data_IF_509573296995
#
_entry.id   IF_509573296995
#
_cell.length_a   1.000
_cell.length_b   1.000
_cell.length_c   1.000
_cell.angle_alpha   90.00
_cell.angle_beta   90.00
_cell.angle_gamma   90.00
#
_symmetry.space_group_name_H-M   'P 1'
#
loop_
_entity.id
_entity.type
_entity.pdbx_description
1 polymer ?
#
# COMPACT_ATOMS: atom_id res chain seq x y z
N UNK A 1 -10.67 18.87 37.12
CA UNK A 1 -8.79 18.44 37.31
C UNK A 1 -9.13 17.95 36.06
N UNK A 2 -8.28 17.90 35.13
CA UNK A 2 -6.98 19.04 34.60
C UNK A 2 -7.43 19.28 33.30
N UNK A 3 -7.45 20.87 33.06
CA UNK A 3 -8.10 21.42 31.54
C UNK A 3 -7.14 22.29 30.49
N UNK A 4 -5.61 22.19 31.29
CA UNK A 4 -4.64 23.25 31.12
C UNK A 4 -3.32 22.32 31.38
N UNK A 5 -3.32 21.51 30.57
CA UNK A 5 -1.86 20.44 29.67
C UNK A 5 -1.22 21.55 29.04
N UNK A 6 -0.11 22.74 29.00
CA UNK A 6 0.57 22.58 28.29
C UNK A 6 0.87 22.29 26.97
N UNK A 7 0.74 22.40 26.02
CA UNK A 7 1.67 21.78 24.88
C UNK A 7 2.04 22.87 23.69
N UNK A 8 3.16 22.33 23.33
CA UNK A 8 4.48 22.92 22.52
C UNK A 8 3.61 22.42 21.22
N UNK A 9 3.37 24.03 20.48
CA UNK A 9 3.10 23.64 18.97
C UNK A 9 4.06 24.11 17.91
N UNK A 10 4.99 23.25 16.70
CA UNK A 10 5.55 23.56 16.21
C UNK A 10 5.33 24.42 15.11
N UNK A 11 5.79 25.87 15.43
CA UNK A 11 5.35 26.37 13.70
C UNK A 11 6.46 26.59 13.07
N UNK A 12 7.84 25.76 13.07
CA UNK A 12 8.35 25.68 11.55
C UNK A 12 9.64 24.15 13.00
N UNK A 13 10.38 24.31 11.80
CA UNK A 13 11.47 22.49 12.02
C UNK A 13 12.00 23.21 13.40
N UNK A 14 12.51 24.35 13.60
CA UNK A 14 13.10 24.76 14.78
C UNK A 14 12.53 25.57 15.94
N UNK A 15 11.32 25.85 15.78
CA UNK A 15 10.29 26.89 16.44
C UNK A 15 9.54 25.96 17.17
N UNK A 16 9.30 26.46 18.25
CA UNK A 16 7.88 26.06 19.48
C UNK A 16 7.56 26.65 20.00
N UNK A 17 6.26 26.98 19.97
CA UNK A 17 5.33 27.80 20.94
C UNK A 17 4.18 26.95 21.45
N UNK A 18 4.54 27.65 23.42
CA UNK A 18 3.29 26.93 24.23
C UNK A 18 2.08 27.46 24.07
N UNK A 19 0.85 26.53 23.82
CA UNK A 19 -0.28 26.35 23.73
C UNK A 19 -0.79 25.51 24.97
N UNK A 20 -2.24 25.72 24.70
CA UNK A 20 -3.39 25.07 24.85
C UNK A 20 -4.44 24.33 24.35
N UNK A 21 -4.78 23.49 24.57
CA UNK A 21 -6.31 22.77 23.62
C UNK A 21 -7.21 23.60 24.47
N UNK A 22 -7.78 24.08 23.40
CA UNK A 22 -9.28 24.71 23.59
C UNK A 22 -10.45 23.58 23.74
N UNK A 23 -10.19 22.77 23.25
CA UNK A 23 -11.01 21.27 23.22
C UNK A 23 -10.41 19.58 22.68
N UNK A 24 -10.31 18.98 24.00
CA UNK A 24 -10.01 17.81 23.49
C UNK A 24 -10.33 16.83 23.52
N UNK A 25 -11.64 17.22 22.97
CA UNK A 25 -12.57 16.29 23.02
C UNK A 25 -13.01 15.82 21.26
N UNK A 26 -12.78 17.13 20.79
CA UNK A 26 -13.14 17.25 19.18
C UNK A 26 -11.90 17.53 18.65
N UNK A 27 -11.90 17.24 17.18
CA UNK A 27 -10.47 17.15 15.84
C UNK A 27 -11.70 17.51 14.80
N UNK A 28 -10.67 18.09 14.17
CA UNK A 28 -10.62 18.41 12.48
C UNK A 28 -10.31 17.23 11.77
N UNK A 29 -10.98 16.14 11.35
CA UNK A 29 -10.64 14.99 10.26
C UNK A 29 -10.60 15.63 9.11
N UNK A 30 -9.73 15.51 8.06
CA UNK A 30 -9.86 15.41 6.49
C UNK A 30 -10.68 14.05 6.07
N UNK A 31 -11.32 14.18 5.45
CA UNK A 31 -12.01 13.26 4.27
C UNK A 31 -11.80 13.28 3.14
N UNK A 32 -10.89 13.98 2.57
CA UNK A 32 -10.58 14.03 1.09
C UNK A 32 -10.84 14.93 0.17
N UNK A 33 -10.39 15.41 -1.28
CA UNK A 33 -10.77 16.49 -1.74
C UNK A 33 -11.12 17.60 -1.13
N UNK A 34 -9.94 18.14 -0.45
CA UNK A 34 -10.06 19.36 0.50
C UNK A 34 -11.05 19.45 1.66
N UNK A 35 -11.87 18.30 1.65
CA UNK A 35 -12.78 18.51 2.55
C UNK A 35 -12.93 18.42 4.24
N UNK A 36 -12.99 18.50 4.96
CA UNK A 36 -12.70 18.09 6.76
C UNK A 36 -13.85 18.52 7.33
N UNK A 37 -14.09 17.82 8.72
CA UNK A 37 -15.28 17.64 9.44
C UNK A 37 -14.55 17.38 10.78
N UNK A 38 -15.58 18.22 11.60
CA UNK A 38 -15.38 17.84 13.25
C UNK A 38 -15.74 16.46 13.52
N UNK A 39 -14.85 16.43 14.36
CA UNK A 39 -15.75 14.37 14.57
C UNK A 39 -14.73 14.58 16.34
N UNK A 40 -16.15 13.75 17.00
CA UNK A 40 -15.39 13.57 18.21
C UNK A 40 -14.32 12.80 18.43
N UNK A 41 -13.06 12.79 19.17
CA UNK A 41 -12.24 12.20 18.96
C UNK A 41 -11.96 10.53 18.86
N UNK A 42 -12.99 10.29 19.50
CA UNK A 42 -13.66 8.49 19.52
C UNK A 42 -14.00 7.96 18.03
N UNK A 43 -14.48 9.04 17.21
CA UNK A 43 -15.19 8.85 16.43
C UNK A 43 -13.82 9.13 15.31
N UNK A 44 -13.16 10.04 15.32
CA UNK A 44 -12.07 10.20 14.40
C UNK A 44 -11.11 8.66 14.71
N UNK A 45 -10.66 8.10 15.70
CA UNK A 45 -10.11 6.83 16.33
C UNK A 45 -10.59 6.10 15.07
N UNK A 46 -11.78 5.71 15.33
CA UNK A 46 -12.77 4.33 14.49
C UNK A 46 -12.53 4.59 13.06
N UNK A 47 -12.56 5.87 12.58
CA UNK A 47 -12.46 6.46 10.93
C UNK A 47 -11.04 6.31 10.69
N UNK A 48 -9.70 6.63 11.55
CA UNK A 48 -8.68 6.38 10.91
C UNK A 48 -8.34 4.74 10.91
N UNK A 49 -8.52 4.20 12.18
CA UNK A 49 -8.45 2.62 11.94
C UNK A 49 -9.22 1.68 11.35
N UNK A 50 -10.58 2.29 10.48
CA UNK A 50 -11.39 1.84 9.65
C UNK A 50 -10.24 1.85 8.11
N UNK A 51 -9.87 2.88 8.06
CA UNK A 51 -9.02 3.53 6.77
C UNK A 51 -7.65 2.53 7.02
N UNK A 52 -7.13 2.52 8.00
CA UNK A 52 -5.87 1.14 7.64
C UNK A 52 -5.86 0.34 7.62
N UNK A 53 -7.12 -0.49 8.13
CA UNK A 53 -8.02 -1.74 7.70
C UNK A 53 -8.32 -2.37 6.00
N UNK A 54 -8.78 -0.66 5.78
CA UNK A 54 -9.31 -0.68 4.05
C UNK A 54 -7.76 -0.59 3.73
N UNK A 55 -6.56 -0.09 4.15
CA UNK A 55 -5.38 0.56 3.20
C UNK A 55 -5.10 -1.10 3.26
N UNK A 56 -4.79 -1.70 4.32
CA UNK A 56 -4.00 -3.13 4.59
C UNK A 56 -4.87 -4.29 3.84
N UNK A 57 -6.29 -4.14 3.57
CA UNK A 57 -6.84 -5.15 2.79
C UNK A 57 -6.52 -5.31 1.18
N UNK A 58 -5.97 -3.73 0.95
CA UNK A 58 -5.92 -3.35 -0.69
C UNK A 58 -4.68 -3.57 -0.69
N UNK A 59 -3.83 -3.41 0.01
CA UNK A 59 -2.07 -3.97 -0.18
C UNK A 59 -2.37 -5.51 -0.04
N UNK A 60 -2.73 -6.27 0.82
CA UNK A 60 -3.01 -7.78 0.63
C UNK A 60 -3.92 -7.92 -0.90
N UNK A 61 -4.74 -7.55 -1.31
CA UNK A 61 -5.28 -7.58 -2.31
C UNK A 61 -4.13 -7.81 -3.71
N UNK A 62 -3.37 -6.71 -3.64
CA UNK A 62 -2.57 -6.20 -4.44
C UNK A 62 -1.00 -7.40 -4.59
N UNK A 63 -0.39 -7.58 -3.18
CA UNK A 63 0.08 -8.99 -3.34
C UNK A 63 -0.11 -10.29 -3.65
N UNK A 64 -1.62 -10.58 -3.76
CA UNK A 64 -1.92 -11.93 -4.06
C UNK A 64 -1.58 -11.49 -5.30
N UNK A 65 -2.57 -10.49 -6.53
CA UNK A 65 -2.08 -10.18 -7.66
C UNK A 65 -0.55 -10.13 -8.42
N UNK A 66 -0.21 -9.55 -7.83
CA UNK A 66 1.75 -9.35 -7.53
C UNK A 66 2.19 -11.19 -7.96
N UNK A 67 1.78 -11.92 -6.83
CA UNK A 67 2.21 -13.23 -6.82
C UNK A 67 1.40 -14.05 -7.91
N UNK A 68 0.02 -14.37 -8.15
CA UNK A 68 -0.01 -14.44 -9.63
C UNK A 68 0.51 -14.38 -10.83
N UNK A 69 0.47 -12.82 -10.74
CA UNK A 69 1.05 -12.53 -12.33
C UNK A 69 2.84 -13.00 -12.42
N UNK A 70 3.19 -13.05 -10.80
CA UNK A 70 5.27 -13.66 -11.48
C UNK A 70 4.71 -15.10 -11.44
N UNK A 71 4.09 -15.52 -10.77
CA UNK A 71 3.94 -16.82 -11.12
C UNK A 71 3.08 -17.41 -12.54
N UNK A 72 2.48 -16.67 -13.26
CA UNK A 72 2.05 -16.95 -14.58
C UNK A 72 3.18 -16.84 -15.61
N UNK A 73 4.20 -15.31 -15.12
CA UNK A 73 5.33 -14.97 -16.09
C UNK A 73 5.99 -16.01 -15.90
N UNK A 74 6.73 -16.57 -14.54
CA UNK A 74 7.41 -18.27 -14.65
C UNK A 74 7.17 -19.48 -15.62
N UNK A 75 5.46 -19.77 -15.50
CA UNK A 75 4.91 -20.84 -16.55
C UNK A 75 4.99 -20.55 -17.92
N UNK A 76 4.86 -18.92 -18.50
CA UNK A 76 5.19 -18.55 -19.72
C UNK A 76 6.67 -18.89 -20.28
N UNK A 77 7.50 -18.45 -19.17
CA UNK A 77 9.10 -18.51 -19.48
C UNK A 77 9.46 -20.00 -19.54
N UNK A 78 8.80 -20.96 -18.83
CA UNK A 78 9.40 -22.48 -19.13
C UNK A 78 8.83 -22.97 -20.08
N UNK A 79 7.36 -22.64 -20.52
CA UNK A 79 7.09 -23.02 -22.01
C UNK A 79 7.86 -22.72 -23.30
N UNK A 80 7.67 -21.07 -23.20
CA UNK A 80 8.46 -20.53 -24.38
C UNK A 80 9.91 -21.52 -24.06
N UNK A 81 10.53 -21.53 -23.11
CA UNK A 81 11.79 -22.82 -23.44
C UNK A 81 12.00 -24.02 -23.33
N UNK A 82 10.67 -24.61 -23.06
CA UNK A 82 10.33 -26.01 -24.02
C UNK A 82 9.88 -26.09 -25.07
N UNK A 83 9.18 -24.82 -25.50
CA UNK A 83 9.13 -24.68 -27.18
C UNK A 83 10.33 -24.64 -28.09
N UNK A 84 11.59 -24.01 -27.92
CA UNK A 84 12.51 -23.59 -28.20
C UNK A 84 13.59 -25.07 -28.47
N UNK A 85 13.72 -25.62 -27.00
CA UNK A 85 13.93 -27.05 -26.95
C UNK A 85 13.70 -27.90 -27.93
N UNK A 86 12.63 -27.87 -28.08
CA UNK A 86 11.89 -28.77 -29.06
C UNK A 86 11.50 -28.66 -30.65
N UNK A 87 11.84 -27.31 -31.04
CA UNK A 87 11.81 -26.64 -31.77
C UNK A 87 13.13 -27.22 -32.74
N UNK A 88 14.17 -26.79 -31.97
CA UNK A 88 15.92 -27.42 -32.17
C UNK A 88 16.04 -28.12 -32.12
N UNK A 89 15.65 -29.03 -31.57
CA UNK A 89 15.73 -30.77 -32.10
C UNK A 89 15.07 -31.17 -33.69
N UNK A 90 14.51 -30.49 -34.70
CA UNK A 90 13.65 -30.64 -35.34
C UNK A 90 14.60 -30.42 -36.84
N UNK A 91 15.30 -30.73 -37.37
CA UNK A 91 16.46 -30.34 -38.75
C UNK A 91 17.64 -30.73 -38.12
N UNK A 92 18.52 -31.97 -38.42
CA UNK A 92 18.77 -32.79 -39.72
C UNK A 92 19.09 -33.64 -39.82
N UNK A 93 18.56 -34.79 -40.34
CA UNK A 93 19.31 -36.11 -40.76
C UNK A 93 20.01 -35.66 -42.14
N UNK A 94 21.41 -35.74 -41.49
CA UNK A 94 22.53 -36.12 -42.45
C UNK A 94 23.37 -37.38 -42.03
N UNK A 95 23.82 -38.12 -43.24
CA UNK A 95 23.50 -38.18 -44.93
C UNK A 95 24.38 -39.81 -44.98
N UNK A 96 24.28 -40.13 -46.14
CA UNK A 96 24.59 -40.81 -47.24
C UNK A 96 24.87 -42.52 -46.48
N UNK A 97 24.68 -43.39 -47.30
CA UNK A 97 25.38 -44.54 -48.09
C UNK A 97 24.64 -45.65 -49.03
N UNK A 98 25.19 -45.96 -50.18
CA UNK A 98 24.38 -47.29 -50.84
C UNK A 98 24.14 -46.59 -52.23
#
# INVERSE_FOLDING_TARGET
>A
MDTEKPILVALTSSLYVPGVLADPDHVIVDIGTGFYVEKSTSDAKKFYEARVGDLGSNLKALESILQGKANNSRVVEELLRQKILKAGSTEIPSKTNG
#
